data_IF_239167784844
#
_entry.id   IF_239167784844
#
_cell.length_a   1.000
_cell.length_b   1.000
_cell.length_c   1.000
_cell.angle_alpha   90.00
_cell.angle_beta   90.00
_cell.angle_gamma   90.00
#
_symmetry.space_group_name_H-M   'P 1'
#
loop_
_entity.id
_entity.type
_entity.pdbx_description
1 polymer ?
#
# COMPACT_ATOMS: atom_id res chain seq x y z
N UNK A 1 -33.35 -28.46 22.12
CA UNK A 1 -32.33 -27.58 22.69
C UNK A 1 -30.97 -28.46 22.58
N UNK A 2 -30.19 -28.36 20.95
CA UNK A 2 -29.33 -28.55 20.73
C UNK A 2 -28.20 -27.58 20.49
N UNK A 3 -27.64 -26.56 21.54
CA UNK A 3 -25.91 -26.27 21.61
C UNK A 3 -25.35 -26.91 20.33
N UNK A 4 -24.70 -26.37 19.09
CA UNK A 4 -23.83 -24.98 19.88
C UNK A 4 -22.38 -25.52 19.63
N UNK A 5 -22.26 -25.32 18.52
CA UNK A 5 -20.19 -25.55 17.94
C UNK A 5 -20.15 -24.31 17.15
N UNK A 6 -19.82 -22.87 17.63
CA UNK A 6 -19.89 -21.84 16.37
C UNK A 6 -18.11 -22.29 16.08
N UNK A 7 -17.68 -22.65 15.11
CA UNK A 7 -16.95 -22.94 13.99
C UNK A 7 -16.04 -21.49 14.43
N UNK A 8 -14.95 -21.14 15.07
CA UNK A 8 -14.15 -20.17 15.29
C UNK A 8 -13.51 -20.25 13.72
N UNK A 9 -13.43 -19.50 12.36
CA UNK A 9 -12.73 -19.38 11.63
C UNK A 9 -11.82 -19.02 12.05
N UNK A 10 -10.61 -19.58 12.44
CA UNK A 10 -9.25 -19.50 12.30
C UNK A 10 -8.49 -19.24 11.34
N UNK A 11 -8.84 -17.73 10.77
CA UNK A 11 -7.76 -17.99 9.86
C UNK A 11 -6.28 -17.76 9.77
N UNK A 12 -6.06 -18.10 8.43
CA UNK A 12 -4.33 -18.30 8.57
C UNK A 12 -4.08 -17.11 8.38
N UNK A 13 -2.69 -16.87 8.95
CA UNK A 13 -2.09 -15.71 8.55
C UNK A 13 -1.83 -15.45 7.27
N UNK A 14 -1.94 -14.58 6.81
CA UNK A 14 -2.00 -13.84 5.22
C UNK A 14 -0.28 -13.63 5.05
N UNK A 15 -0.24 -14.55 4.11
CA UNK A 15 1.12 -14.67 3.37
C UNK A 15 1.87 -13.34 2.93
N UNK A 16 1.28 -12.31 2.87
CA UNK A 16 1.20 -10.98 2.20
C UNK A 16 2.45 -10.17 2.81
N UNK A 17 3.33 -9.75 2.48
CA UNK A 17 4.28 -8.99 2.79
C UNK A 17 3.79 -7.26 3.51
N UNK A 18 4.25 -7.17 4.48
CA UNK A 18 3.47 -5.84 5.22
C UNK A 18 3.98 -4.41 4.43
N UNK A 19 2.88 -3.55 4.11
CA UNK A 19 3.00 -2.11 3.88
C UNK A 19 3.82 -1.92 4.69
N UNK A 20 5.42 -2.29 5.06
CA UNK A 20 5.95 -1.34 6.04
C UNK A 20 6.25 0.01 5.97
N UNK A 21 5.67 0.86 6.94
CA UNK A 21 6.49 2.20 7.45
C UNK A 21 7.21 2.15 8.48
N UNK A 22 8.19 3.16 8.63
CA UNK A 22 9.21 3.45 10.10
C UNK A 22 8.42 4.18 11.01
N UNK A 23 8.49 3.50 12.18
CA UNK A 23 8.27 4.74 13.78
C UNK A 23 9.66 5.51 14.06
N UNK A 24 9.48 6.57 14.23
CA UNK A 24 10.63 7.11 14.92
C UNK A 24 11.02 8.04 16.37
N UNK A 25 11.35 8.44 17.24
CA UNK A 25 11.50 8.68 18.34
C UNK A 25 11.06 9.90 18.56
N UNK A 26 10.80 10.48 17.88
CA UNK A 26 9.99 12.29 17.60
C UNK A 26 8.71 11.99 17.21
N UNK A 27 7.68 10.56 16.72
CA UNK A 27 7.07 10.30 16.79
C UNK A 27 6.62 10.42 15.15
N UNK A 28 7.35 11.02 13.76
CA UNK A 28 7.38 10.78 12.77
C UNK A 28 7.11 9.48 12.25
N UNK A 29 6.42 8.98 10.84
CA UNK A 29 6.14 8.05 10.75
C UNK A 29 6.57 8.01 9.26
N UNK A 30 7.68 7.55 8.37
CA UNK A 30 8.09 7.74 7.09
C UNK A 30 7.36 6.82 6.24
N UNK A 31 7.15 6.74 4.88
CA UNK A 31 7.24 5.43 4.38
C UNK A 31 7.26 5.84 3.08
N UNK A 32 8.43 5.41 2.06
CA UNK A 32 8.50 3.93 2.47
C UNK A 32 10.02 4.17 3.92
N UNK A 33 10.49 3.06 4.55
CA UNK A 33 11.04 3.17 5.63
C UNK A 33 12.14 3.83 5.29
N UNK A 34 13.24 4.69 5.94
CA UNK A 34 14.44 5.15 6.35
C UNK A 34 15.41 4.71 7.18
N UNK A 35 16.38 4.57 6.75
CA UNK A 35 17.15 4.33 7.76
C UNK A 35 17.71 4.74 9.25
N UNK A 36 17.28 6.75 8.90
CA UNK A 36 17.48 7.61 9.45
C UNK A 36 16.11 8.60 9.57
N UNK A 37 15.56 8.87 10.43
CA UNK A 37 14.40 10.28 10.06
C UNK A 37 14.80 11.45 9.79
N UNK A 38 13.59 12.20 10.33
CA UNK A 38 14.23 13.99 10.18
C UNK A 38 15.76 14.54 10.29
N UNK A 39 15.11 14.04 11.71
CA UNK A 39 15.47 14.30 12.91
C UNK A 39 17.34 13.76 13.16
N UNK A 40 17.64 12.83 12.08
CA UNK A 40 18.88 11.94 12.22
C UNK A 40 18.72 10.78 13.04
N UNK A 41 17.82 10.27 13.62
CA UNK A 41 17.83 9.23 14.75
C UNK A 41 17.42 7.78 13.52
N UNK A 42 17.90 6.65 14.49
CA UNK A 42 17.03 5.43 14.13
C UNK A 42 15.63 4.97 14.11
N UNK A 43 15.05 4.52 13.37
CA UNK A 43 13.68 3.95 13.89
C UNK A 43 13.59 3.26 14.59
N UNK A 44 12.10 3.45 15.36
CA UNK A 44 12.18 2.65 16.97
C UNK A 44 10.94 1.58 16.90
N UNK A 45 10.16 1.30 15.76
CA UNK A 45 9.30 0.20 15.56
C UNK A 45 9.02 0.18 13.97
N UNK A 46 8.37 -0.69 13.56
CA UNK A 46 7.71 -0.39 12.31
C UNK A 46 5.65 -0.41 12.49
N UNK A 47 4.98 0.44 11.63
CA UNK A 47 3.46 0.09 11.39
C UNK A 47 3.30 -0.68 10.10
N UNK A 48 2.60 -1.58 9.93
CA UNK A 48 2.26 -1.91 8.71
C UNK A 48 0.80 -1.09 8.09
N UNK A 49 1.22 -0.44 6.91
CA UNK A 49 0.03 0.10 6.13
C UNK A 49 -1.02 -0.23 6.16
N UNK A 50 -1.19 -1.34 5.74
CA UNK A 50 -1.82 -2.53 5.03
C UNK A 50 -3.70 -2.60 5.95
N UNK A 51 -3.25 -2.20 7.24
CA UNK A 51 -3.98 -2.41 8.27
C UNK A 51 -5.04 -1.40 8.45
N UNK A 52 -4.87 -0.57 7.44
CA UNK A 52 -5.25 1.30 7.20
C UNK A 52 -5.79 1.37 5.96
N UNK A 53 -6.92 2.21 6.49
CA UNK A 53 -7.50 2.62 5.24
C UNK A 53 -7.14 3.85 5.14
N UNK A 54 -6.85 4.49 3.73
CA UNK A 54 -5.91 5.86 3.54
C UNK A 54 -7.11 7.09 2.61
N UNK A 55 -6.93 8.22 2.58
CA UNK A 55 -7.75 9.34 1.67
C UNK A 55 -6.96 9.33 0.52
N UNK A 56 -7.64 9.35 -0.64
CA UNK A 56 -7.04 10.06 -1.96
C UNK A 56 -6.98 11.60 -1.81
N UNK A 57 -5.68 12.08 -1.92
CA UNK A 57 -5.44 13.30 -1.42
C UNK A 57 -4.93 13.58 -3.30
N UNK A 58 -4.65 13.29 -4.34
CA UNK A 58 -4.85 13.47 -5.62
C UNK A 58 -4.57 12.53 -6.46
N UNK A 59 -4.88 11.98 -7.57
CA UNK A 59 -4.78 11.14 -8.77
C UNK A 59 -4.71 11.77 -10.38
N UNK A 60 -4.17 10.89 -11.04
CA UNK A 60 -4.52 10.95 -12.68
C UNK A 60 -4.47 9.33 -13.10
N UNK A 61 -4.49 9.65 -14.46
CA UNK A 61 -4.35 8.81 -15.76
C UNK A 61 -3.50 8.90 -16.59
N UNK A 62 -2.52 7.37 -16.39
CA UNK A 62 -1.13 7.36 -17.30
C UNK A 62 -1.40 6.52 -18.26
N UNK A 63 -2.20 6.98 -19.57
CA UNK A 63 -2.63 6.40 -20.82
C UNK A 63 -1.26 6.14 -21.79
N UNK A 64 -0.50 6.13 -21.64
CA UNK A 64 0.69 5.77 -22.21
C UNK A 64 2.04 5.36 -21.65
N UNK A 65 1.55 4.06 -21.24
CA UNK A 65 2.55 3.35 -19.93
C UNK A 65 3.94 2.80 -20.63
N UNK A 66 4.72 2.17 -19.90
CA UNK A 66 5.56 1.88 -19.85
C UNK A 66 5.78 0.53 -20.27
N UNK A 67 6.70 -0.38 -21.14
CA UNK A 67 5.85 -1.85 -21.47
C UNK A 67 6.06 -2.00 -20.03
N UNK A 68 5.34 -3.47 -20.32
CA UNK A 68 4.82 -3.71 -18.72
C UNK A 68 3.87 -3.64 -17.97
N UNK A 69 3.40 -2.23 -17.99
CA UNK A 69 2.55 -1.55 -16.91
C UNK A 69 1.22 -1.68 -17.90
N UNK A 70 0.24 -2.05 -16.77
CA UNK A 70 -1.20 -2.13 -17.28
C UNK A 70 -1.41 -0.42 -17.93
N UNK A 71 -1.99 -0.23 -18.80
CA UNK A 71 -2.77 0.60 -19.47
C UNK A 71 -4.21 0.64 -19.94
N UNK A 72 -4.88 1.71 -19.40
CA UNK A 72 -4.51 2.85 -18.64
C UNK A 72 -3.94 2.23 -17.32
N UNK A 73 -3.13 3.15 -16.56
CA UNK A 73 -2.30 3.22 -14.79
C UNK A 73 -3.07 4.46 -14.42
N UNK A 74 -3.89 4.58 -13.59
CA UNK A 74 -4.74 5.20 -12.93
C UNK A 74 -3.41 4.98 -11.17
N UNK A 75 -3.35 6.47 -10.95
CA UNK A 75 -2.02 6.59 -10.16
C UNK A 75 -2.66 7.37 -8.77
N UNK A 76 -2.38 7.35 -7.74
CA UNK A 76 -2.90 7.94 -6.87
C UNK A 76 -1.98 8.19 -5.33
N UNK A 77 -1.99 9.14 -5.43
CA UNK A 77 -1.35 9.90 -3.98
C UNK A 77 -2.30 9.57 -2.99
N UNK A 78 -2.52 8.95 -1.46
CA UNK A 78 -3.06 8.23 -0.43
C UNK A 78 -2.54 9.15 0.77
N UNK A 79 -3.44 9.61 1.48
CA UNK A 79 -2.88 9.85 2.88
C UNK A 79 -3.47 8.48 4.06
N UNK A 80 -3.13 8.24 4.71
CA UNK A 80 -3.10 7.27 5.97
C UNK A 80 -2.87 7.77 7.17
N UNK A 81 -3.97 7.66 7.97
CA UNK A 81 -3.84 8.56 9.11
C UNK A 81 -3.58 7.15 10.36
N UNK A 82 -2.50 7.82 11.20
CA UNK A 82 -1.63 6.54 11.80
C UNK A 82 -1.36 6.95 13.53
N UNK A 83 -2.74 6.92 13.90
CA UNK A 83 -2.63 7.37 15.31
C UNK A 83 -2.55 9.22 15.35
N UNK A 84 -2.92 9.77 14.24
CA UNK A 84 -2.98 11.24 14.33
C UNK A 84 -1.66 11.81 13.70
N UNK A 85 -0.87 10.60 13.04
CA UNK A 85 0.14 11.03 12.02
C UNK A 85 -0.12 11.15 10.70
N UNK A 86 0.23 11.78 10.03
CA UNK A 86 -0.22 11.80 8.33
C UNK A 86 0.83 10.88 7.83
N UNK A 87 0.66 9.86 7.04
CA UNK A 87 1.31 8.94 6.09
C UNK A 87 1.22 8.86 4.72
N UNK A 88 1.79 9.70 3.83
CA UNK A 88 1.96 9.76 2.47
C UNK A 88 2.53 8.32 1.59
N UNK A 89 1.83 7.84 0.53
CA UNK A 89 2.00 6.84 -0.24
C UNK A 89 1.21 7.31 -1.92
N UNK A 90 2.51 6.56 -2.64
CA UNK A 90 2.05 6.60 -4.25
C UNK A 90 1.62 4.87 -4.29
N UNK A 91 0.77 5.07 -5.21
CA UNK A 91 0.55 4.17 -5.41
C UNK A 91 -0.86 3.77 -6.96
N UNK A 92 -0.82 2.75 -7.55
CA UNK A 92 -2.13 2.59 -8.41
C UNK A 92 -2.66 2.24 -7.83
N UNK A 93 -4.29 3.06 -8.86
CA UNK A 93 -5.68 2.77 -8.05
C UNK A 93 -6.04 1.26 -9.28
N UNK A 94 -7.04 0.60 -8.28
CA UNK A 94 -7.77 -0.41 -9.13
C UNK A 94 -8.48 -0.16 -10.41
N UNK A 95 -9.01 1.49 -10.37
CA UNK A 95 -9.88 1.62 -10.86
C UNK A 95 -10.09 3.45 -11.12
N UNK A 96 -10.68 3.85 -12.33
CA UNK A 96 -10.32 5.54 -12.59
C UNK A 96 -11.91 6.23 -11.88
N UNK A 97 -12.84 5.07 -11.07
CA UNK A 97 -14.16 5.23 -10.51
C UNK A 97 -13.56 6.16 -9.16
N UNK A 98 -12.87 7.13 -8.73
CA UNK A 98 -12.58 7.65 -7.90
C UNK A 98 -12.16 9.43 -7.39
N UNK A 99 -12.96 9.60 -6.55
CA UNK A 99 -12.51 10.99 -6.55
C UNK A 99 -11.15 11.63 -5.41
N UNK A 100 -10.94 12.94 -5.32
CA UNK A 100 -10.35 13.40 -4.10
C UNK A 100 -11.34 13.46 -2.72
N UNK A 101 -10.82 13.18 -1.49
CA UNK A 101 -11.02 12.85 -0.95
C UNK A 101 -11.98 11.30 -0.31
N UNK A 102 -11.71 10.62 -1.24
CA UNK A 102 -12.40 9.26 -1.15
C UNK A 102 -11.61 8.24 -0.30
N UNK A 103 -12.15 7.09 0.59
CA UNK A 103 -11.34 6.83 1.11
C UNK A 103 -10.98 4.96 0.16
N UNK A 104 -9.97 4.55 0.35
CA UNK A 104 -9.23 3.68 -0.13
C UNK A 104 -8.72 2.55 1.00
N UNK A 105 -8.70 1.57 0.50
CA UNK A 105 -7.68 0.34 1.19
C UNK A 105 -6.84 -0.31 0.42
N UNK A 106 -5.18 -0.32 1.06
CA UNK A 106 -4.54 -1.19 0.22
C UNK A 106 -4.79 -2.73 0.05
N UNK A 107 -4.76 -2.97 -1.06
CA UNK A 107 -5.14 -4.62 -1.53
C UNK A 107 -3.47 -4.63 -2.36
N UNK A 108 -2.81 -6.11 -1.77
CA UNK A 108 -1.76 -6.44 -1.89
C UNK A 108 -2.35 -7.19 -3.58
N UNK A 109 -1.01 -6.85 -4.44
CA UNK A 109 -1.16 -8.20 -5.80
C UNK A 109 0.51 -8.33 -6.14
N UNK A 110 0.39 -9.79 -6.50
CA UNK A 110 1.47 -10.83 -7.15
C UNK A 110 2.29 -9.74 -7.83
N UNK A 111 1.67 -9.25 -8.69
CA UNK A 111 2.44 -8.65 -9.92
C UNK A 111 1.54 -6.47 -10.18
N UNK A 112 2.98 -5.94 -9.59
CA UNK A 112 2.22 -4.68 -10.17
C UNK A 112 2.35 -4.10 -11.49
N UNK A 113 3.45 -4.99 -12.53
CA UNK A 113 3.67 -4.84 -13.82
C UNK A 113 4.63 -6.56 -14.35
N UNK A 114 3.99 -6.58 -15.44
CA UNK A 114 4.91 -7.89 -16.20
C UNK A 114 6.06 -7.70 -16.46
N UNK A 115 7.22 -8.90 -15.73
CA UNK A 115 8.39 -9.12 -15.40
C UNK A 115 9.04 -9.06 -16.68
N UNK A 116 8.80 -9.86 -17.74
CA UNK A 116 9.12 -10.01 -18.72
C UNK A 116 9.11 -9.10 -20.16
N UNK A 117 8.35 -8.24 -19.58
CA UNK A 117 8.21 -7.02 -20.79
C UNK A 117 9.27 -5.63 -20.28
N UNK A 118 9.81 -6.20 -19.26
CA UNK A 118 10.69 -4.99 -18.47
C UNK A 118 12.01 -4.43 -18.76
N UNK A 119 12.52 -3.68 -18.73
CA UNK A 119 13.96 -3.19 -19.25
C UNK A 119 15.04 -3.52 -18.12
N UNK A 120 14.07 -3.63 -16.84
CA UNK A 120 14.98 -4.14 -15.89
C UNK A 120 15.36 -5.76 -15.86
N UNK A 121 16.91 -5.93 -15.29
CA UNK A 121 17.12 -7.74 -15.23
C UNK A 121 15.87 -8.18 -13.91
N UNK A 122 15.00 -9.24 -14.20
CA UNK A 122 13.88 -9.96 -13.64
C UNK A 122 14.02 -10.09 -11.90
N UNK A 123 15.29 -10.73 -11.64
CA UNK A 123 15.97 -11.09 -10.07
C UNK A 123 16.18 -9.81 -9.61
N UNK A 124 16.18 -8.93 -10.27
CA UNK A 124 16.94 -7.49 -9.32
C UNK A 124 15.99 -6.42 -8.38
N UNK A 125 14.58 -6.98 -8.47
CA UNK A 125 13.38 -6.60 -7.74
C UNK A 125 12.41 -7.27 -7.44
N UNK A 126 11.87 -7.28 -6.42
CA UNK A 126 10.31 -7.98 -5.96
C UNK A 126 9.57 -7.37 -7.32
N UNK A 127 8.62 -7.63 -7.91
CA UNK A 127 7.23 -7.39 -9.10
C UNK A 127 5.94 -7.04 -8.38
N UNK A 128 5.70 -7.86 -6.57
CA UNK A 128 4.50 -7.26 -6.24
C UNK A 128 4.44 -6.05 -5.49
N UNK A 129 3.38 -5.67 -4.21
CA UNK A 129 3.23 -4.55 -4.08
C UNK A 129 1.58 -4.55 -3.84
N UNK A 130 1.57 -2.95 -3.23
CA UNK A 130 0.37 -2.78 -3.48
C UNK A 130 -0.42 -1.80 -4.14
N UNK A 131 -1.91 -1.92 -4.09
CA UNK A 131 -2.18 -0.96 -5.47
C UNK A 131 -3.92 -0.38 -4.22
N UNK A 132 -4.21 0.12 -4.45
CA UNK A 132 -5.83 1.02 -4.02
C UNK A 132 -6.86 0.93 -4.66
N UNK A 133 -7.64 0.46 -4.08
CA UNK A 133 -8.88 0.04 -4.09
C UNK A 133 -9.99 0.93 -3.06
N UNK A 134 -10.98 1.71 -4.05
CA UNK A 134 -12.11 2.75 -3.40
C UNK A 134 -12.73 1.75 -2.47
N UNK A 135 -13.29 2.10 -1.40
CA UNK A 135 -14.21 1.38 -0.17
C UNK A 135 -15.55 1.93 -0.16
N UNK A 136 -16.52 1.23 -0.43
CA UNK A 136 -18.12 1.56 -0.76
C UNK A 136 -18.21 1.82 0.72
#
# INVERSE_FOLDING_TARGET
MSDGENATDDGEPDDQPPMEAARYPDGTILYPPHPLGPDGAEPVGTVDLSEYHATVVTWTSSTATPPGVREPNHLGIVEFDVDGEAVRAIGQLTTDEVEIGDTVEPVYVPELRDPDAGIREAESHSWDGYRFRPVE
#
